data_IF_020251639559
#
_entry.id   IF_020251639559
#
_cell.length_a   1.000
_cell.length_b   1.000
_cell.length_c   1.000
_cell.angle_alpha   90.00
_cell.angle_beta   90.00
_cell.angle_gamma   90.00
#
_symmetry.space_group_name_H-M   'P 1'
#
loop_
_entity.id
_entity.type
_entity.pdbx_description
1 polymer ?
#
# COMPACT_ATOMS: atom_id res chain seq x y z
N UNK A 1 -17.69 27.71 -14.87
CA UNK A 1 -16.80 27.78 -14.27
C UNK A 1 -16.98 27.08 -12.73
N UNK A 2 -17.14 26.03 -12.00
CA UNK A 2 -16.94 25.49 -11.13
C UNK A 2 -15.99 26.27 -9.85
N UNK A 3 -16.74 26.86 -8.62
CA UNK A 3 -15.65 27.46 -7.92
C UNK A 3 -15.40 26.41 -6.70
N UNK A 4 -13.94 26.53 -7.00
CA UNK A 4 -13.21 25.77 -6.10
C UNK A 4 -13.26 26.67 -4.96
N UNK A 5 -14.06 25.31 -4.09
CA UNK A 5 -13.90 25.67 -2.54
C UNK A 5 -12.48 25.87 -1.85
N UNK A 6 -12.20 26.85 -1.36
CA UNK A 6 -10.86 27.10 -0.87
C UNK A 6 -10.95 26.43 0.60
N UNK A 7 -10.39 24.75 0.56
CA UNK A 7 -10.31 24.52 1.72
C UNK A 7 -10.15 25.38 2.65
N UNK A 8 -10.41 25.17 3.97
CA UNK A 8 -9.89 25.72 5.01
C UNK A 8 -9.01 25.11 5.60
N UNK A 9 -7.56 25.58 5.51
CA UNK A 9 -6.58 25.01 5.88
C UNK A 9 -6.90 25.14 7.71
N UNK A 10 -7.17 23.46 8.04
CA UNK A 10 -6.54 23.47 8.90
C UNK A 10 -5.66 23.42 9.81
N UNK A 11 -5.39 23.52 11.22
CA UNK A 11 -4.04 24.48 11.92
C UNK A 11 -3.18 22.87 12.23
N UNK A 12 -3.64 21.73 11.99
CA UNK A 12 -3.22 20.13 12.17
C UNK A 12 -1.79 20.08 12.08
N UNK A 13 -0.95 19.80 12.83
CA UNK A 13 0.45 19.45 12.63
C UNK A 13 0.61 18.11 12.03
N UNK A 14 1.21 17.98 10.45
CA UNK A 14 1.13 16.54 9.79
C UNK A 14 3.37 16.53 9.45
N UNK A 15 2.94 15.68 9.03
CA UNK A 15 4.42 14.86 8.42
C UNK A 15 4.50 15.99 7.04
N UNK A 16 5.70 16.14 7.16
CA UNK A 16 6.68 16.66 5.70
C UNK A 16 6.58 15.95 4.67
N UNK A 17 5.42 15.56 4.16
CA UNK A 17 5.46 14.93 2.87
C UNK A 17 6.06 15.87 1.51
N UNK A 18 6.14 17.17 1.69
CA UNK A 18 6.53 17.93 0.78
C UNK A 18 5.91 18.84 0.91
N UNK A 19 5.30 19.70 -0.21
CA UNK A 19 4.91 21.14 0.31
C UNK A 19 3.08 20.28 -0.13
N UNK A 20 2.70 20.15 1.58
CA UNK A 20 1.65 19.86 1.81
C UNK A 20 0.23 20.93 1.17
N UNK A 21 0.48 21.98 0.45
CA UNK A 21 -0.69 22.90 -0.06
C UNK A 21 -0.63 21.81 -1.31
N UNK A 22 -0.22 21.07 -2.32
CA UNK A 22 -0.14 20.46 -3.48
C UNK A 22 -0.82 18.94 -3.21
N UNK A 23 -0.93 18.35 -1.93
CA UNK A 23 -1.02 17.33 -1.91
C UNK A 23 -2.84 17.41 -2.19
N UNK A 24 -3.44 16.31 -2.19
CA UNK A 24 -4.76 16.12 -2.77
C UNK A 24 -5.61 15.43 -1.21
N UNK A 25 -7.08 16.39 -0.79
CA UNK A 25 -7.80 15.44 0.01
C UNK A 25 -7.91 14.05 0.53
N UNK A 26 -7.65 13.68 -0.43
CA UNK A 26 -7.70 11.44 -0.84
C UNK A 26 -6.22 11.62 -0.18
N UNK A 27 -4.97 12.32 -0.51
CA UNK A 27 -4.16 11.52 0.34
C UNK A 27 -3.90 12.32 1.53
N UNK A 28 -4.31 13.45 1.97
CA UNK A 28 -4.09 14.25 3.11
C UNK A 28 -5.29 13.07 4.17
N UNK A 29 -6.00 12.64 3.77
CA UNK A 29 -6.79 11.33 4.50
C UNK A 29 -6.36 10.16 4.55
N UNK A 30 -5.78 9.48 3.77
CA UNK A 30 -4.62 8.83 3.84
C UNK A 30 -3.91 9.06 5.14
N UNK A 31 -3.09 9.94 4.66
CA UNK A 31 -2.42 10.29 5.66
C UNK A 31 -2.97 10.51 7.36
N UNK A 32 -3.81 11.09 7.85
CA UNK A 32 -4.65 11.29 8.70
C UNK A 32 -5.39 9.93 9.53
N UNK A 33 -5.67 9.08 8.30
CA UNK A 33 -6.51 8.07 9.07
C UNK A 33 -6.37 6.88 8.41
N UNK A 34 -5.05 6.47 7.65
CA UNK A 34 -4.75 5.08 7.22
C UNK A 34 -3.22 5.11 7.40
N UNK A 35 -2.32 6.16 6.66
CA UNK A 35 -1.15 5.26 7.18
C UNK A 35 -0.24 5.73 8.68
N UNK A 36 0.64 4.21 8.58
CA UNK A 36 0.73 3.74 10.36
C UNK A 36 -0.63 3.13 11.00
N UNK A 37 -1.56 2.81 10.37
CA UNK A 37 -2.52 2.39 11.48
C UNK A 37 -2.58 0.92 11.04
N UNK A 38 -2.90 0.41 12.10
CA UNK A 38 -2.61 -1.31 12.33
C UNK A 38 -4.16 -1.75 11.05
N UNK A 39 -3.36 -2.83 10.25
CA UNK A 39 -4.72 -3.45 9.07
C UNK A 39 -4.21 -5.34 9.71
N UNK A 40 -5.41 -5.58 9.53
CA UNK A 40 -5.30 -6.78 10.27
C UNK A 40 -6.60 -7.98 9.06
N UNK A 41 -7.37 -7.19 8.38
CA UNK A 41 -8.17 -7.55 7.46
C UNK A 41 -7.29 -7.80 6.30
N UNK A 42 -7.23 -9.49 5.99
CA UNK A 42 -6.06 -9.92 4.69
C UNK A 42 -6.86 -9.20 3.52
N UNK A 43 -8.32 -9.10 3.03
CA UNK A 43 -8.22 -8.30 1.66
C UNK A 43 -7.84 -6.92 1.39
N UNK A 44 -7.63 -6.12 2.73
CA UNK A 44 -7.13 -5.18 2.46
C UNK A 44 -6.05 -5.11 2.66
N UNK A 45 -5.06 -6.07 3.51
CA UNK A 45 -3.82 -6.15 3.13
C UNK A 45 -3.55 -6.89 1.82
N UNK A 46 -3.98 -7.09 1.21
CA UNK A 46 -3.98 -7.43 -0.22
C UNK A 46 -4.09 -6.43 -0.87
N UNK A 47 -5.27 -5.57 -0.69
CA UNK A 47 -5.52 -4.50 -1.25
C UNK A 47 -3.86 -3.76 -1.27
N UNK A 48 -3.53 -3.06 -0.49
CA UNK A 48 -2.19 -2.50 -0.32
C UNK A 48 -1.07 -3.22 -1.11
N UNK A 49 -0.86 -4.25 -0.73
CA UNK A 49 0.11 -4.86 -1.28
C UNK A 49 0.17 -4.45 -2.94
N UNK A 50 -0.99 -4.85 -3.68
CA UNK A 50 -1.13 -4.47 -4.85
C UNK A 50 -0.93 -2.93 -5.38
N UNK A 51 -2.01 -2.02 -4.62
CA UNK A 51 -1.72 -0.65 -4.79
C UNK A 51 -0.28 -0.20 -4.56
N UNK A 52 0.52 -0.51 -3.63
CA UNK A 52 2.78 -0.87 -3.61
C UNK A 52 3.36 -0.67 -4.86
N UNK A 53 3.05 -2.15 -4.85
CA UNK A 53 3.49 -2.30 -6.69
C UNK A 53 2.89 -2.04 -7.78
N UNK A 54 1.59 -1.15 -8.15
CA UNK A 54 1.25 -0.38 -8.95
C UNK A 54 1.93 0.99 -8.47
N UNK A 55 2.36 1.60 -7.59
CA UNK A 55 3.06 2.60 -7.27
C UNK A 55 4.27 2.99 -7.68
N UNK A 56 4.89 1.25 -7.95
CA UNK A 56 6.85 1.53 -8.43
C UNK A 56 6.59 2.30 -9.70
N UNK A 57 7.67 3.57 -9.87
CA UNK A 57 8.13 4.52 -10.42
C UNK A 57 6.87 5.39 -10.85
N UNK A 58 6.00 5.67 -9.63
CA UNK A 58 4.81 6.81 -9.89
C UNK A 58 4.72 7.36 -8.28
N UNK A 59 4.25 8.25 -8.10
CA UNK A 59 3.88 8.85 -6.86
C UNK A 59 2.70 8.69 -6.25
N UNK A 60 2.70 8.05 -4.96
CA UNK A 60 1.51 7.49 -3.93
C UNK A 60 0.52 8.11 -3.94
N UNK A 61 0.83 9.74 -4.67
CA UNK A 61 -0.77 10.54 -4.60
C UNK A 61 -1.21 10.09 -5.88
N UNK A 62 -0.54 9.61 -6.65
CA UNK A 62 -1.41 9.28 -8.23
C UNK A 62 -2.33 7.74 -7.98
N UNK A 63 -1.31 6.64 -6.98
CA UNK A 63 -2.50 5.66 -6.75
C UNK A 63 -3.24 6.06 -5.76
N UNK A 64 -3.07 6.97 -4.80
CA UNK A 64 -4.33 7.17 -3.56
C UNK A 64 -5.68 7.64 -4.57
N UNK A 65 -4.96 8.66 -5.79
CA UNK A 65 -6.05 9.08 -6.69
C UNK A 65 -6.82 8.68 -7.24
N UNK A 66 -6.33 7.16 -7.85
CA UNK A 66 -7.11 6.03 -8.61
C UNK A 66 -7.32 4.83 -7.27
N UNK A 67 -7.13 4.85 -6.12
CA UNK A 67 -7.85 3.55 -5.38
C UNK A 67 -8.96 3.11 -5.72
N UNK A 68 -9.84 3.96 -5.85
CA UNK A 68 -11.52 3.86 -5.96
C UNK A 68 -11.67 2.97 -7.44
N UNK A 69 -11.04 3.52 -8.54
CA UNK A 69 -11.14 2.65 -9.31
C UNK A 69 -10.06 1.79 -9.49
N UNK A 70 -9.18 1.23 -8.83
CA UNK A 70 -8.45 0.02 -8.42
C UNK A 70 -9.53 -0.98 -7.92
N UNK A 71 -10.20 -0.60 -6.59
CA UNK A 71 -11.10 -1.48 -5.81
C UNK A 71 -12.29 -1.93 -7.28
N UNK A 72 -12.63 -1.17 -7.84
CA UNK A 72 -13.50 -1.44 -9.17
C UNK A 72 -13.28 -2.59 -9.76
N UNK A 73 -11.70 -2.19 -10.58
CA UNK A 73 -11.53 -2.97 -11.64
C UNK A 73 -10.61 -4.51 -11.09
N UNK A 74 -10.38 -4.12 -10.16
CA UNK A 74 -10.09 -5.59 -9.32
C UNK A 74 -10.87 -6.09 -8.30
N UNK A 75 -12.31 -6.32 -8.19
CA UNK A 75 -12.95 -6.89 -7.42
C UNK A 75 -13.07 -6.64 -6.49
N UNK A 76 -12.83 -5.46 -5.81
CA UNK A 76 -12.74 -4.64 -4.08
C UNK A 76 -11.60 -5.36 -3.63
N UNK A 77 -10.50 -6.47 -4.38
CA UNK A 77 -9.10 -6.78 -4.17
C UNK A 77 -9.43 -8.01 -2.98
N UNK A 78 -10.23 -8.93 -4.00
CA UNK A 78 -10.75 -10.36 -3.64
C UNK A 78 -9.26 -11.25 -3.94
N UNK A 79 -8.96 -11.54 -3.18
CA UNK A 79 -7.47 -12.40 -3.64
C UNK A 79 -7.69 -13.39 -4.36
N UNK A 80 -8.80 -14.16 -4.64
CA UNK A 80 -9.43 -15.67 -4.79
C UNK A 80 -10.39 -15.35 -6.32
N UNK A 81 -11.03 -14.46 -6.43
CA UNK A 81 -11.61 -13.34 -7.84
C UNK A 81 -10.40 -13.18 -8.30
N UNK A 82 -9.45 -12.22 -7.80
CA UNK A 82 -8.01 -12.05 -8.70
C UNK A 82 -7.18 -13.03 -8.98
N UNK A 83 -7.19 -13.97 -8.26
CA UNK A 83 -6.16 -15.25 -8.59
C UNK A 83 -6.84 -15.95 -9.83
N UNK A 84 -8.23 -15.59 -10.41
CA UNK A 84 -8.50 -16.65 -11.37
C UNK A 84 -8.70 -15.60 -12.73
N UNK A 85 -8.16 -14.73 -12.76
CA UNK A 85 -8.14 -13.77 -13.93
C UNK A 85 -7.63 -14.20 -14.95
N UNK A 86 -8.58 -14.43 -15.76
CA UNK A 86 -8.02 -14.99 -17.49
C UNK A 86 -7.56 -13.95 -18.08
N UNK A 87 -7.24 -14.39 -19.51
CA UNK A 87 -6.55 -12.79 -20.52
C UNK A 87 -7.24 -11.91 -21.06
N UNK A 88 -8.47 -12.56 -20.72
CA UNK A 88 -9.87 -11.36 -21.15
C UNK A 88 -9.51 -10.40 -20.20
N UNK A 89 -9.30 -10.49 -19.12
CA UNK A 89 -10.12 -9.69 -17.66
C UNK A 89 -9.09 -8.98 -17.96
N UNK A 90 -7.41 -9.37 -18.21
CA UNK A 90 -6.27 -9.09 -18.53
C UNK A 90 -6.31 -7.47 -19.23
N UNK A 91 -6.88 -8.09 -20.76
CA UNK A 91 -6.98 -7.07 -21.32
C UNK A 91 -8.39 -5.99 -21.58
N UNK A 92 -9.37 -6.31 -20.57
CA UNK A 92 -10.57 -5.06 -20.02
C UNK A 92 -9.63 -4.10 -19.07
N UNK A 93 -8.48 -4.62 -18.09
CA UNK A 93 -7.69 -3.86 -17.06
C UNK A 93 -6.66 -3.08 -17.89
N UNK A 94 -6.29 -3.91 -19.43
CA UNK A 94 -4.99 -2.94 -20.22
C UNK A 94 -5.85 -2.18 -20.66
N UNK A 95 -7.30 -1.73 -21.22
CA UNK A 95 -8.22 -0.97 -21.65
C UNK A 95 -8.93 0.11 -20.69
N UNK A 96 -8.40 -0.03 -19.19
CA UNK A 96 -8.99 0.32 -17.83
C UNK A 96 -8.47 2.21 -18.01
N UNK A 97 -8.82 3.36 -18.46
CA UNK A 97 -8.31 4.37 -18.03
C UNK A 97 -8.50 4.90 -16.75
N UNK A 98 -8.89 4.15 -15.88
CA UNK A 98 -9.06 4.63 -14.20
C UNK A 98 -7.90 3.65 -13.36
N UNK A 99 -6.87 2.64 -13.94
CA UNK A 99 -5.96 2.53 -13.26
C UNK A 99 -4.72 2.60 -14.24
N UNK A 100 -3.99 2.26 -13.60
CA UNK A 100 -2.10 2.28 -14.56
C UNK A 100 -2.47 1.01 -15.22
N UNK A 101 -2.40 1.50 -16.83
CA UNK A 101 -2.20 0.35 -17.59
C UNK A 101 -0.86 -0.16 -17.64
N UNK A 102 -0.54 -0.80 -17.00
CA UNK A 102 1.21 -1.88 -17.30
C UNK A 102 0.80 -3.58 -17.14
N UNK A 103 1.09 -4.04 -17.97
CA UNK A 103 0.40 -5.66 -18.04
C UNK A 103 1.20 -6.31 -17.36
N UNK A 104 2.48 -5.85 -17.13
CA UNK A 104 3.06 -6.62 -16.14
C UNK A 104 2.73 -6.12 -14.48
N UNK A 105 2.38 -5.76 -14.20
CA UNK A 105 1.85 -5.01 -12.56
C UNK A 105 0.22 -5.80 -12.47
N UNK A 106 -0.47 -5.93 -13.81
CA UNK A 106 -1.72 -6.81 -13.48
C UNK A 106 -1.42 -8.35 -13.61
N UNK A 107 -0.56 -8.82 -14.48
CA UNK A 107 0.07 -10.27 -14.39
C UNK A 107 0.74 -10.29 -12.77
N UNK A 108 1.18 -9.15 -12.41
CA UNK A 108 2.17 -9.60 -11.27
C UNK A 108 1.22 -9.70 -9.88
N UNK A 109 -0.11 -8.83 -9.97
CA UNK A 109 -0.89 -8.84 -9.25
C UNK A 109 -1.82 -10.31 -8.84
N UNK A 110 -2.00 -11.16 -10.23
CA UNK A 110 -2.73 -12.20 -10.51
C UNK A 110 -1.85 -13.28 -9.71
N UNK A 111 -0.61 -13.37 -9.75
CA UNK A 111 0.33 -14.02 -9.29
C UNK A 111 0.92 -14.08 -7.99
N UNK A 112 0.33 -13.16 -7.43
CA UNK A 112 0.65 -12.54 -6.52
C UNK A 112 -0.51 -13.08 -5.71
N UNK A 113 -1.75 -12.86 -6.01
CA UNK A 113 -3.35 -13.39 -5.33
C UNK A 113 -2.86 -14.98 -5.53
N UNK A 114 -2.50 -16.07 -5.82
CA UNK A 114 -2.28 -16.99 -6.33
C UNK A 114 -0.83 -17.72 -4.53
N UNK A 115 0.17 -16.80 -4.63
CA UNK A 115 0.90 -16.88 -3.70
C UNK A 115 0.32 -16.29 -2.60
N UNK A 116 -0.62 -15.50 -1.91
CA UNK A 116 -1.16 -15.08 -0.99
C UNK A 116 -1.94 -16.14 -0.24
N UNK A 117 -3.05 -16.69 -1.40
CA UNK A 117 -4.08 -17.98 -1.33
C UNK A 117 -3.16 -18.52 -0.49
N UNK A 118 -1.77 -19.36 -0.73
CA UNK A 118 -0.78 -20.44 -0.27
C UNK A 118 -0.21 -20.10 1.07
N UNK A 119 -0.37 -18.67 1.36
CA UNK A 119 0.12 -17.83 2.73
C UNK A 119 -0.85 -18.07 3.44
N UNK A 120 -2.20 -18.23 3.15
CA UNK A 120 -3.44 -17.84 3.90
C UNK A 120 -3.65 -19.44 4.32
N UNK A 121 -3.15 -20.40 3.43
CA UNK A 121 -3.70 -21.91 3.52
C UNK A 121 -2.49 -22.41 4.79
N UNK A 122 -1.41 -21.80 4.82
CA UNK A 122 -0.13 -22.08 5.17
C UNK A 122 -0.17 -22.15 7.22
N UNK A 123 -0.68 -20.58 6.36
CA UNK A 123 -0.25 -19.85 7.97
C UNK A 123 -1.75 -19.65 8.71
N UNK A 124 -3.15 -19.77 7.94
CA UNK A 124 -4.31 -19.59 8.75
C UNK A 124 -4.93 -18.43 8.40
N UNK A 125 -3.53 -17.40 8.00
CA UNK A 125 -4.04 -15.97 7.57
C UNK A 125 -2.91 -15.33 7.12
N UNK A 126 -2.60 -14.34 5.88
CA UNK A 126 -1.90 -13.59 5.60
C UNK A 126 -1.73 -12.01 6.74
N UNK A 127 -2.73 -11.69 7.49
CA UNK A 127 -2.03 -11.22 8.39
C UNK A 127 -1.54 -12.05 9.80
N UNK A 128 -1.31 -12.70 10.25
CA UNK A 128 -0.94 -13.95 11.12
C UNK A 128 0.38 -14.14 10.32
N UNK A 129 1.05 -14.24 9.63
CA UNK A 129 1.95 -14.58 8.17
C UNK A 129 2.56 -13.19 8.39
N UNK A 130 2.44 -11.96 8.16
CA UNK A 130 2.63 -11.06 8.26
C UNK A 130 3.20 -10.22 9.29
N UNK A 131 2.52 -9.89 10.20
CA UNK A 131 2.67 -9.73 11.73
C UNK A 131 3.24 -10.50 12.13
N UNK A 132 3.47 -11.82 12.00
CA UNK A 132 4.65 -12.62 12.84
C UNK A 132 5.77 -12.19 13.02
N UNK A 133 6.40 -11.65 11.60
CA UNK A 133 7.96 -10.83 11.37
C UNK A 133 8.00 -10.05 12.67
N UNK A 134 7.01 -9.66 13.66
CA UNK A 134 7.27 -8.75 14.57
C UNK A 134 6.73 -9.22 15.75
N UNK A 135 6.55 -10.48 15.85
CA UNK A 135 5.62 -11.04 16.97
C UNK A 135 4.44 -10.08 17.23
N UNK A 136 3.30 -9.26 16.12
CA UNK A 136 2.19 -8.85 16.30
C UNK A 136 2.34 -7.39 17.13
N UNK A 137 4.15 -6.76 16.81
CA UNK A 137 4.51 -5.57 17.63
C UNK A 137 4.68 -4.56 16.55
N UNK A 138 4.00 -3.34 16.76
CA UNK A 138 4.07 -2.07 16.03
C UNK A 138 6.06 -1.35 15.98
N UNK A 139 7.00 -1.32 15.20
CA UNK A 139 8.09 -0.38 15.20
C UNK A 139 7.62 1.06 15.12
N UNK A 140 8.03 1.40 16.20
CA UNK A 140 7.94 3.00 16.22
C UNK A 140 8.98 3.47 16.19
N UNK A 141 9.63 4.29 15.12
CA UNK A 141 10.97 5.02 15.38
C UNK A 141 11.10 6.45 15.30
N UNK A 142 10.05 6.65 16.29
CA UNK A 142 10.25 8.10 16.86
C UNK A 142 10.93 9.29 16.23
N UNK A 143 10.71 9.13 14.89
CA UNK A 143 11.22 10.37 13.78
C UNK A 143 11.21 11.50 14.29
N UNK A 144 12.16 12.01 14.35
CA UNK A 144 11.85 13.67 14.60
C UNK A 144 11.77 14.89 13.04
N UNK A 145 12.72 13.79 12.06
CA UNK A 145 12.94 14.63 10.87
C UNK A 145 12.80 13.81 9.61
N UNK A 146 11.83 14.43 8.33
CA UNK A 146 11.40 13.28 7.36
C UNK A 146 12.57 12.89 6.53
N UNK A 147 14.02 13.55 7.03
CA UNK A 147 15.05 13.14 6.24
C UNK A 147 15.54 11.82 6.60
N UNK A 148 14.98 11.50 8.16
CA UNK A 148 15.85 10.52 9.20
C UNK A 148 14.98 9.37 8.64
N UNK A 149 14.01 9.29 7.77
CA UNK A 149 13.27 7.85 7.24
C UNK A 149 13.71 7.78 6.75
N UNK A 150 13.97 6.33 6.68
CA UNK A 150 14.82 5.21 5.89
C UNK A 150 14.19 5.20 4.57
N UNK A 151 14.40 4.33 3.20
CA UNK A 151 13.84 3.83 2.05
C UNK A 151 13.47 2.73 1.87
N UNK A 152 14.56 2.11 3.28
CA UNK A 152 14.26 0.22 3.47
C UNK A 152 14.72 -0.18 4.76
N UNK A 153 14.87 -1.30 5.43
CA UNK A 153 14.68 -1.41 6.82
C UNK A 153 15.56 -3.19 6.57
N UNK A 154 16.34 -3.37 7.16
CA UNK A 154 16.07 -5.21 7.73
C UNK A 154 15.58 -5.58 7.24
N UNK A 155 14.14 -5.29 8.56
CA UNK A 155 12.39 -6.13 8.35
C UNK A 155 12.46 -6.06 7.05
N UNK A 156 12.20 -5.51 6.10
CA UNK A 156 11.50 -5.27 4.82
C UNK A 156 12.37 -6.33 3.71
N UNK A 157 14.15 -6.05 4.25
CA UNK A 157 14.76 -7.34 2.97
C UNK A 157 13.99 -8.05 3.59
N UNK A 158 14.45 -8.49 4.65
CA UNK A 158 14.00 -10.15 5.25
C UNK A 158 12.33 -10.31 4.74
N UNK A 159 10.94 -9.55 5.11
CA UNK A 159 10.21 -9.71 4.10
C UNK A 159 10.09 -9.67 2.87
N UNK A 160 10.66 -8.95 2.25
CA UNK A 160 11.14 -9.14 0.78
C UNK A 160 11.38 -10.42 0.35
N UNK A 161 12.49 -10.95 0.80
CA UNK A 161 13.48 -12.15 0.59
C UNK A 161 12.29 -13.45 0.62
N UNK A 162 11.93 -13.62 1.58
CA UNK A 162 10.81 -14.08 1.85
C UNK A 162 9.59 -14.36 1.18
N UNK A 163 8.41 -12.83 0.46
CA UNK A 163 8.01 -12.99 -0.53
C UNK A 163 8.36 -13.67 -2.32
N UNK A 164 9.37 -12.89 -2.03
CA UNK A 164 9.84 -13.11 -3.53
C UNK A 164 10.32 -14.96 -3.35
N UNK A 165 10.75 -15.77 -2.76
CA UNK A 165 10.92 -17.06 -2.35
C UNK A 165 9.76 -17.93 -2.87
N UNK A 166 8.82 -16.68 -2.15
CA UNK A 166 6.98 -17.48 -2.59
C UNK A 166 6.43 -17.31 -3.86
N UNK A 167 7.60 -16.45 -4.58
CA UNK A 167 6.94 -16.10 -5.49
C UNK A 167 6.04 -14.50 -6.37
N UNK A 168 6.04 -13.52 -5.10
CA UNK A 168 5.52 -12.64 -5.24
C UNK A 168 6.27 -11.30 -6.05
N UNK A 169 6.03 -10.73 -7.08
CA UNK A 169 6.03 -9.78 -7.88
C UNK A 169 6.07 -8.50 -7.30
N UNK A 170 7.23 -7.51 -7.55
CA UNK A 170 6.44 -5.73 -7.10
C UNK A 170 6.90 -6.14 -5.88
N UNK A 171 7.99 -6.92 -5.05
CA UNK A 171 7.92 -6.83 -3.36
C UNK A 171 9.42 -6.66 -3.20
N UNK A 172 9.69 -5.36 -3.60
CA UNK A 172 11.32 -4.84 -3.77
C UNK A 172 11.68 -4.20 -2.21
N UNK A 173 12.09 -4.20 -1.55
CA UNK A 173 12.64 -3.62 -0.33
C UNK A 173 12.18 -2.13 0.19
N UNK A 174 12.44 -1.59 -0.76
CA UNK A 174 12.01 -0.21 -0.09
C UNK A 174 10.42 -0.44 -0.79
N UNK A 175 9.39 -0.87 -1.67
CA UNK A 175 8.33 -1.27 -1.55
C UNK A 175 8.34 -1.91 -0.46
N UNK A 176 8.40 -2.81 0.39
CA UNK A 176 7.77 -3.70 1.48
C UNK A 176 8.17 -2.79 2.53
N UNK A 177 8.69 -1.94 2.47
CA UNK A 177 9.04 -0.63 3.49
C UNK A 177 8.10 0.05 3.77
N UNK A 178 7.69 0.78 2.72
CA UNK A 178 6.29 1.70 2.20
C UNK A 178 4.81 1.06 2.75
N UNK A 179 5.08 -0.59 1.87
CA UNK A 179 3.79 -1.46 2.37
C UNK A 179 3.69 -1.79 4.05
N UNK A 180 5.23 -1.83 4.73
CA UNK A 180 4.88 -2.17 6.07
C UNK A 180 4.23 -0.63 7.19
N UNK A 181 4.63 0.34 6.36
CA UNK A 181 4.42 1.63 6.80
C UNK A 181 2.60 1.84 6.62
N UNK A 182 2.26 1.58 5.29
CA UNK A 182 0.80 1.45 4.83
C UNK A 182 -0.36 0.52 5.81
N UNK A 183 0.46 -0.57 6.25
CA UNK A 183 -0.36 -1.78 7.41
C UNK A 183 0.09 -1.49 8.53
N UNK A 184 0.27 -0.77 9.31
CA UNK A 184 0.63 -0.28 10.44
C UNK A 184 1.85 -0.72 11.30
N UNK A 185 2.30 -1.46 10.99
CA UNK A 185 3.52 -2.46 11.36
C UNK A 185 4.78 -1.58 11.17
N UNK A 186 5.22 -0.51 10.73
CA UNK A 186 5.99 0.67 11.55
C UNK A 186 5.43 1.81 10.90
N UNK A 187 5.36 2.62 12.51
CA UNK A 187 4.88 3.73 12.73
C UNK A 187 6.03 4.69 12.16
N UNK A 188 6.18 5.87 11.24
CA UNK A 188 6.92 6.70 10.91
C UNK A 188 6.43 7.88 10.90
N UNK A 189 5.30 7.78 11.64
CA UNK A 189 4.69 9.57 11.89
C UNK A 189 5.44 10.33 12.88
N UNK A 190 5.91 11.64 12.49
CA UNK A 190 7.20 12.28 13.17
C UNK A 190 6.48 12.42 14.34
N UNK A 191 7.38 12.81 15.38
CA UNK A 191 7.13 12.92 17.02
C UNK A 191 5.74 14.17 17.31
N UNK A 192 5.87 14.75 16.14
CA UNK A 192 5.20 16.46 16.37
C UNK A 192 3.52 16.02 15.27
N UNK A 193 3.76 15.20 14.76
CA UNK A 193 2.16 14.63 14.03
C UNK A 193 1.13 14.69 15.00
N UNK A 194 0.17 15.36 14.75
CA UNK A 194 -1.20 15.54 15.60
C UNK A 194 -1.76 13.78 14.85
N UNK A 195 -1.15 13.15 14.05
CA UNK A 195 -1.73 11.82 13.44
C UNK A 195 -1.09 10.38 14.01
N UNK A 196 -0.29 10.37 14.57
CA UNK A 196 0.47 9.70 14.65
C UNK A 196 0.12 8.61 15.80
#
# INVERSE_FOLDING_TARGET
MKKIKKLKKDKKKRCEWGDLSKLSEKMLKYHDERWCKEVHNDQELFAMLILEGAQAGLSWNTIIEKEENYREAFDEFDPEIVADYDKDKIEELMNNEGIIRNRRKIEAAISNAKAFLKIQKEFGSFDKYIWGFTDGKIIDHHLKNIKDMPAKSKLSERISKDLKKRKFKFVGPVIIYSYLQGIGIINDHLEYCEFR
#
